data_IF_904069645429
#
_entry.id   IF_904069645429
#
_cell.length_a   1.000
_cell.length_b   1.000
_cell.length_c   1.000
_cell.angle_alpha   90.00
_cell.angle_beta   90.00
_cell.angle_gamma   90.00
#
_symmetry.space_group_name_H-M   'P 1'
#
loop_
_entity.id
_entity.type
_entity.pdbx_description
1 polymer ?
#
# COMPACT_ATOMS: atom_id res chain seq x y z
N UNK A 1 -2.17 -17.20 -14.31
CA UNK A 1 -2.74 -15.75 -14.51
C UNK A 1 -2.37 -14.83 -13.57
N UNK A 2 -1.65 -13.27 -14.02
CA UNK A 2 -1.44 -12.61 -13.00
C UNK A 2 -3.02 -12.84 -12.23
N UNK A 3 -2.42 -12.67 -10.96
CA UNK A 3 -3.40 -12.57 -9.78
C UNK A 3 -4.55 -10.96 -9.85
N UNK A 4 -5.39 -11.06 -10.72
CA UNK A 4 -5.53 -9.75 -10.69
C UNK A 4 -5.70 -9.24 -9.62
N UNK A 5 -4.93 -7.79 -9.17
CA UNK A 5 -4.56 -7.38 -8.18
C UNK A 5 -5.87 -6.33 -7.63
N UNK A 6 -6.46 -7.40 -6.75
CA UNK A 6 -7.48 -6.83 -6.14
C UNK A 6 -7.81 -5.19 -5.37
N UNK A 7 -8.34 -4.42 -6.59
CA UNK A 7 -8.59 -2.78 -6.01
C UNK A 7 -9.03 -2.62 -5.09
N UNK A 8 -10.06 -3.16 -4.59
CA UNK A 8 -10.57 -3.02 -3.23
C UNK A 8 -9.94 -3.21 -2.03
N UNK A 9 -9.28 -4.00 -2.06
CA UNK A 9 -8.72 -4.07 -1.11
C UNK A 9 -7.17 -3.14 -0.57
N UNK A 10 -6.55 -2.92 -2.28
CA UNK A 10 -5.75 -1.65 -1.87
C UNK A 10 -6.03 -0.41 -1.28
N UNK A 11 -7.32 -0.54 -2.37
CA UNK A 11 -8.30 1.16 -2.18
C UNK A 11 -8.18 1.41 -0.69
N UNK A 12 -8.77 0.04 0.45
CA UNK A 12 -9.12 -0.10 1.45
C UNK A 12 -7.87 0.24 2.92
N UNK A 13 -7.00 0.05 2.03
CA UNK A 13 -6.11 -0.08 3.24
C UNK A 13 -4.73 1.44 2.90
N UNK A 14 -5.17 2.17 1.47
CA UNK A 14 -4.63 3.00 1.27
C UNK A 14 -5.43 4.11 1.53
N UNK A 15 -7.08 3.98 1.83
CA UNK A 15 -7.65 5.09 2.48
C UNK A 15 -7.78 5.20 4.44
N UNK A 16 -7.76 3.93 4.80
CA UNK A 16 -7.12 4.02 6.23
C UNK A 16 -5.52 4.19 6.55
N UNK A 17 -4.83 4.08 6.05
CA UNK A 17 -3.60 4.63 5.93
C UNK A 17 -3.43 6.48 5.86
N UNK A 18 -4.51 6.74 4.95
CA UNK A 18 -4.61 8.27 4.87
C UNK A 18 -5.60 9.14 6.12
N UNK A 19 -6.13 8.05 6.63
CA UNK A 19 -7.25 8.80 7.57
C UNK A 19 -6.74 8.18 8.92
N UNK A 20 -5.66 7.80 9.03
CA UNK A 20 -4.89 7.32 11.02
C UNK A 20 -4.12 8.55 10.72
N UNK A 21 -3.71 9.23 12.31
CA UNK A 21 -2.83 10.10 12.49
C UNK A 21 -1.68 8.85 13.27
N UNK A 22 -1.86 7.47 13.69
CA UNK A 22 -0.81 6.58 14.08
C UNK A 22 0.02 6.16 13.11
N UNK A 23 1.50 6.39 13.44
CA UNK A 23 2.34 5.76 12.23
C UNK A 23 2.34 4.16 11.84
N UNK A 24 2.30 3.83 13.07
CA UNK A 24 2.21 1.96 13.28
C UNK A 24 1.13 1.31 12.25
N UNK A 25 -0.36 2.10 12.44
CA UNK A 25 -1.59 1.83 11.93
C UNK A 25 -1.34 2.29 10.58
N UNK A 26 -0.53 3.25 9.95
CA UNK A 26 0.01 3.51 8.77
C UNK A 26 1.03 3.21 7.92
N UNK A 27 1.73 1.95 8.49
CA UNK A 27 3.08 1.03 8.12
C UNK A 27 2.20 -0.02 8.20
N UNK A 28 1.34 -0.70 9.07
CA UNK A 28 0.86 -1.82 8.46
C UNK A 28 -0.21 -1.80 7.63
N UNK A 29 -0.57 -0.47 7.13
CA UNK A 29 -1.71 -0.67 6.21
C UNK A 29 -1.34 -0.61 4.46
N UNK A 30 0.04 0.43 4.61
CA UNK A 30 0.84 0.39 3.45
C UNK A 30 1.46 -0.96 3.43
N UNK A 31 1.76 -1.78 4.43
CA UNK A 31 2.71 -2.80 3.94
C UNK A 31 1.70 -4.06 3.54
N UNK A 32 0.62 -4.01 3.91
CA UNK A 32 -0.32 -4.75 3.64
C UNK A 32 -0.84 -4.77 1.76
N UNK A 33 -1.29 -3.19 1.53
CA UNK A 33 -1.39 -3.05 0.34
C UNK A 33 -0.22 -2.92 -0.55
N UNK A 34 1.34 -2.92 0.33
CA UNK A 34 2.80 -2.76 -0.84
C UNK A 34 2.85 -4.57 -1.21
N UNK A 35 2.71 -5.14 -0.47
CA UNK A 35 2.30 -6.86 -0.39
C UNK A 35 1.63 -7.49 -1.09
N UNK A 36 0.18 -6.83 -1.02
CA UNK A 36 -0.84 -7.57 -2.11
C UNK A 36 -0.55 -6.76 -3.82
N UNK A 37 0.16 -5.67 -4.15
CA UNK A 37 0.44 -5.03 -5.42
C UNK A 37 2.17 -5.87 -5.65
N UNK A 38 3.08 -6.47 -4.72
CA UNK A 38 3.97 -7.10 -5.14
C UNK A 38 5.13 -5.73 -5.61
N UNK A 39 5.14 -4.93 -4.21
CA UNK A 39 5.60 -3.70 -4.34
C UNK A 39 6.70 -3.63 -3.38
N UNK A 40 6.81 -4.44 -2.17
CA UNK A 40 7.25 -4.72 -1.43
C UNK A 40 7.36 -6.49 -1.00
N UNK A 41 8.86 -6.49 -0.33
CA UNK A 41 8.59 -8.19 -0.20
C UNK A 41 7.86 -8.15 1.57
N UNK A 42 6.98 -9.06 1.36
CA UNK A 42 6.52 -10.10 2.33
C UNK A 42 7.46 -10.67 3.29
N UNK A 43 8.18 -9.37 3.87
CA UNK A 43 9.25 -10.09 5.10
C UNK A 43 8.49 -10.07 6.73
N UNK A 44 7.83 -9.52 6.76
CA UNK A 44 7.23 -9.50 8.25
C UNK A 44 7.43 -8.04 9.19
N UNK A 45 8.17 -7.62 8.28
CA UNK A 45 8.48 -6.00 8.96
C UNK A 45 7.81 -4.69 7.93
N UNK A 46 6.73 -4.33 9.01
CA UNK A 46 5.98 -3.23 8.79
C UNK A 46 6.12 -1.54 9.37
N UNK A 47 7.64 -1.55 9.19
CA UNK A 47 7.86 -0.68 9.95
C UNK A 47 8.96 -0.32 8.17
N UNK A 48 7.81 0.35 7.20
CA UNK A 48 7.84 1.28 6.08
C UNK A 48 8.99 2.30 6.06
N UNK A 49 10.19 1.67 5.47
CA UNK A 49 11.11 3.78 5.38
C UNK A 49 10.19 4.96 4.76
N UNK A 50 10.09 5.70 4.69
CA UNK A 50 9.72 7.30 3.35
C UNK A 50 9.82 6.68 2.56
N UNK A 51 10.47 6.15 1.44
CA UNK A 51 10.63 5.68 0.69
C UNK A 51 9.56 4.58 0.08
N UNK A 52 10.00 3.60 0.64
CA UNK A 52 8.37 2.44 0.52
C UNK A 52 7.25 2.80 0.64
N UNK A 53 6.84 3.83 1.77
CA UNK A 53 5.83 4.27 1.87
C UNK A 53 4.96 4.86 0.79
N UNK A 54 6.28 5.79 0.48
CA UNK A 54 5.82 6.63 -1.41
C UNK A 54 5.88 5.45 -2.19
N UNK A 55 6.47 4.45 -2.28
CA UNK A 55 6.49 3.71 -3.72
C UNK A 55 5.51 2.96 -3.38
N UNK A 56 4.56 2.14 -2.25
CA UNK A 56 3.54 1.90 -2.40
C UNK A 56 2.34 2.55 -2.63
N UNK A 57 2.62 3.73 -2.21
CA UNK A 57 1.30 5.28 -2.52
C UNK A 57 1.32 5.23 -4.27
N UNK A 58 2.39 5.62 -5.04
CA UNK A 58 2.56 5.76 -6.24
C UNK A 58 2.25 4.52 -7.47
N UNK A 59 2.25 3.33 -6.49
CA UNK A 59 1.76 1.74 -7.14
C UNK A 59 0.45 1.54 -7.19
N UNK A 60 -0.05 1.74 -5.87
CA UNK A 60 -1.55 2.33 -5.71
C UNK A 60 -2.30 3.32 -6.63
N UNK A 61 -2.01 4.67 -6.39
CA UNK A 61 -2.52 5.57 -7.36
C UNK A 61 -1.92 5.09 -8.88
N UNK A 62 -1.41 4.78 -9.23
CA UNK A 62 -1.31 3.70 -10.53
C UNK A 62 -2.81 2.76 -10.81
N UNK A 63 -2.70 1.68 -10.54
CA UNK A 63 -3.44 0.63 -9.66
C UNK A 63 -5.14 1.33 -9.91
N UNK A 64 -5.11 2.38 -8.99
CA UNK A 64 -6.35 3.05 -9.00
C UNK A 64 -7.20 3.60 -10.12
N UNK A 65 -6.08 3.99 -10.92
CA UNK A 65 -6.79 5.11 -11.91
C UNK A 65 -6.43 6.43 -11.75
N UNK A 66 -5.35 6.66 -10.51
CA UNK A 66 -4.75 7.97 -10.63
C UNK A 66 -4.34 8.68 -11.22
N UNK A 67 -4.92 9.00 -12.06
CA UNK A 67 -4.67 9.87 -13.70
C UNK A 67 -3.61 11.31 -13.27
N UNK A 68 -2.49 10.99 -13.00
CA UNK A 68 -2.15 12.92 -13.74
C UNK A 68 -1.94 12.71 -15.10
#
# INVERSE_FOLDING_TARGET
>A
MPEDINKSYVQRYVDKARSTESEGEKNNCLYRAGTHMEVIDCNGDDNLTSEQRQAVLDAADKLLGGSK
#
